data_IF_191741189385
#
_entry.id   IF_191741189385
#
_cell.length_a   1.000
_cell.length_b   1.000
_cell.length_c   1.000
_cell.angle_alpha   90.00
_cell.angle_beta   90.00
_cell.angle_gamma   90.00
#
_symmetry.space_group_name_H-M   'P 1'
#
loop_
_entity.id
_entity.type
_entity.pdbx_description
1 polymer ?
#
# COMPACT_ATOMS: atom_id res chain seq x y z
N UNK A 1 16.46 3.32 11.36
CA UNK A 1 15.09 2.88 11.83
C UNK A 1 15.04 0.99 12.08
N UNK A 2 15.85 0.68 11.44
CA UNK A 2 15.74 -0.95 11.21
C UNK A 2 16.38 -1.57 11.98
N UNK A 3 17.23 -1.89 12.89
CA UNK A 3 18.21 -2.59 13.35
C UNK A 3 17.21 -2.73 15.27
N UNK A 4 16.16 -1.74 15.73
CA UNK A 4 16.11 -1.85 17.00
C UNK A 4 14.90 -2.99 16.94
N UNK A 5 14.56 -3.21 15.65
CA UNK A 5 13.10 -3.80 16.03
C UNK A 5 13.20 -5.50 15.85
N UNK A 6 14.70 -5.35 14.95
CA UNK A 6 14.81 -7.40 14.90
C UNK A 6 15.16 -7.81 16.16
N UNK A 7 15.84 -6.85 17.20
CA UNK A 7 16.65 -7.61 18.79
C UNK A 7 15.63 -7.26 19.40
N UNK A 8 14.89 -6.47 19.18
CA UNK A 8 13.31 -6.26 20.73
C UNK A 8 12.65 -7.49 20.68
N UNK A 9 12.07 -7.77 18.85
CA UNK A 9 10.66 -8.69 19.00
C UNK A 9 11.01 -10.17 19.57
N UNK A 10 12.09 -10.95 19.22
CA UNK A 10 12.24 -12.05 19.65
C UNK A 10 12.25 -12.53 21.20
N UNK A 11 13.14 -11.57 22.46
CA UNK A 11 12.98 -11.43 23.26
C UNK A 11 11.25 -10.92 24.08
N UNK A 12 10.87 -9.84 23.20
CA UNK A 12 9.93 -9.59 23.45
C UNK A 12 8.61 -11.25 23.39
N UNK A 13 8.57 -11.47 22.40
CA UNK A 13 7.79 -13.06 22.60
C UNK A 13 7.77 -13.51 22.98
N UNK A 14 9.04 -14.14 23.69
CA UNK A 14 9.46 -15.18 24.77
C UNK A 14 9.02 -14.55 26.15
N UNK A 15 8.93 -13.07 26.41
CA UNK A 15 8.37 -12.64 27.81
C UNK A 15 7.15 -12.77 27.73
N UNK A 16 6.73 -12.45 26.35
CA UNK A 16 4.96 -12.88 26.44
C UNK A 16 4.53 -14.24 26.20
N UNK A 17 5.31 -15.21 26.83
CA UNK A 17 5.23 -16.51 25.79
C UNK A 17 4.12 -17.67 24.86
N UNK A 18 4.62 -16.17 23.37
CA UNK A 18 3.96 -16.24 22.55
C UNK A 18 5.27 -17.36 22.02
N UNK A 19 4.50 -18.89 21.60
CA UNK A 19 5.18 -19.59 20.59
C UNK A 19 5.47 -19.27 19.37
N UNK A 20 6.48 -20.24 18.72
CA UNK A 20 7.42 -19.78 17.62
C UNK A 20 6.51 -19.48 16.39
N UNK A 21 5.15 -19.63 16.18
CA UNK A 21 3.78 -19.09 15.72
C UNK A 21 3.89 -17.48 15.78
N UNK A 22 4.77 -16.20 16.21
CA UNK A 22 3.60 -15.45 16.34
C UNK A 22 3.66 -14.81 15.25
N UNK A 23 2.52 -13.61 15.15
CA UNK A 23 2.46 -12.49 13.81
C UNK A 23 3.11 -10.96 14.98
N UNK A 24 4.30 -10.18 14.97
CA UNK A 24 4.32 -9.05 15.24
C UNK A 24 3.55 -8.38 14.14
N UNK A 25 1.97 -7.76 14.79
CA UNK A 25 1.52 -6.85 14.21
C UNK A 25 2.20 -5.44 14.71
N UNK A 26 3.20 -4.55 13.99
CA UNK A 26 3.58 -3.57 14.40
C UNK A 26 2.51 -2.44 14.12
N UNK A 27 2.40 -1.41 15.05
CA UNK A 27 0.93 -0.63 15.03
C UNK A 27 0.20 -0.98 15.61
N UNK A 28 -0.53 -0.45 16.58
CA UNK A 28 -1.69 -1.22 17.12
C UNK A 28 -2.53 0.44 16.71
N UNK A 29 -2.31 0.20 15.07
CA UNK A 29 -3.53 0.85 14.30
C UNK A 29 -5.02 0.32 14.60
N UNK A 30 -5.44 1.80 15.53
CA UNK A 30 -6.86 1.27 16.49
C UNK A 30 -8.12 1.14 14.81
N UNK A 31 -7.99 1.89 13.96
CA UNK A 31 -8.96 1.89 13.09
C UNK A 31 -8.13 1.74 11.61
N UNK A 32 -8.21 0.31 11.68
CA UNK A 32 -7.07 -0.56 10.54
C UNK A 32 -8.60 -0.58 9.52
N UNK A 33 -8.45 -0.10 8.03
CA UNK A 33 -9.52 -0.29 6.93
C UNK A 33 -9.59 -1.51 6.66
N UNK A 34 -10.74 -2.26 7.06
CA UNK A 34 -10.95 -3.79 6.70
C UNK A 34 -11.82 -3.57 5.09
N UNK A 35 -10.92 -4.08 4.50
CA UNK A 35 -11.25 -3.92 2.91
C UNK A 35 -12.16 -4.95 2.54
N UNK A 36 -13.27 -5.48 1.96
CA UNK A 36 -13.82 -6.54 1.51
C UNK A 36 -13.35 -7.12 0.95
N UNK A 37 -12.86 -8.85 0.70
CA UNK A 37 -12.49 -9.79 -0.57
C UNK A 37 -12.64 -9.00 -1.37
N UNK A 38 -11.40 -9.39 -2.87
CA UNK A 38 -11.87 -9.02 -3.89
C UNK A 38 -11.89 -7.59 -3.93
N UNK A 39 -11.67 -6.35 -3.69
CA UNK A 39 -11.76 -5.12 -3.87
C UNK A 39 -10.47 -4.43 -3.72
N UNK A 40 -10.50 -4.32 -4.54
CA UNK A 40 -8.83 -3.95 -4.75
C UNK A 40 -9.46 -2.15 -5.21
N UNK A 41 -10.13 -1.82 -5.60
CA UNK A 41 -11.28 -0.84 -5.94
C UNK A 41 -11.29 0.21 -4.93
N UNK A 42 -11.06 -0.77 -3.45
CA UNK A 42 -10.72 0.16 -2.18
C UNK A 42 -9.49 -0.29 -1.19
N UNK A 43 -8.84 -0.71 -1.95
CA UNK A 43 -7.14 -0.34 -1.08
C UNK A 43 -6.57 0.51 -1.85
N UNK A 44 -5.77 1.61 -0.99
CA UNK A 44 -4.82 2.94 -1.80
C UNK A 44 -4.07 2.61 -2.25
N UNK A 45 -3.34 1.47 -1.96
CA UNK A 45 -2.34 1.34 -2.75
C UNK A 45 -2.36 0.57 -4.03
N UNK A 46 -3.09 0.20 -4.49
CA UNK A 46 -2.84 -0.23 -5.71
C UNK A 46 -3.55 0.86 -6.74
N UNK A 47 -3.80 1.86 -6.44
CA UNK A 47 -3.66 3.20 -7.24
C UNK A 47 -2.52 3.73 -7.14
N UNK A 48 -2.11 3.55 -5.94
CA UNK A 48 -0.72 4.02 -5.80
C UNK A 48 0.39 3.30 -7.15
N UNK A 49 0.22 1.95 -7.25
CA UNK A 49 0.75 1.44 -8.02
C UNK A 49 0.35 1.82 -9.70
N UNK A 50 -0.90 2.00 -9.63
CA UNK A 50 -1.66 2.88 -11.27
C UNK A 50 -1.02 3.72 -11.56
N UNK A 51 -0.70 5.01 -10.73
CA UNK A 51 -0.42 6.12 -11.09
C UNK A 51 1.56 6.08 -11.35
N UNK A 52 2.15 4.73 -10.70
CA UNK A 52 3.69 4.62 -10.91
C UNK A 52 3.52 3.94 -11.91
N UNK A 53 2.70 2.85 -12.12
CA UNK A 53 2.79 1.99 -13.72
C UNK A 53 2.63 3.29 -14.95
N UNK A 54 1.58 4.41 -14.74
CA UNK A 54 1.39 5.60 -15.92
C UNK A 54 2.39 6.47 -16.09
N UNK A 55 3.56 6.25 -14.76
CA UNK A 55 4.83 7.26 -15.17
C UNK A 55 5.92 6.14 -15.55
N UNK A 56 6.09 5.14 -15.31
CA UNK A 56 6.72 4.12 -16.12
C UNK A 56 6.71 4.06 -17.37
N UNK A 57 5.43 3.91 -17.83
CA UNK A 57 4.94 3.69 -19.09
C UNK A 57 5.32 5.01 -19.91
N UNK A 58 5.85 5.96 -19.91
CA UNK A 58 6.71 7.53 -20.43
C UNK A 58 7.54 7.25 -20.95
N UNK A 59 8.32 5.92 -20.36
CA UNK A 59 9.61 6.07 -20.77
C UNK A 59 9.72 5.02 -21.94
N UNK A 60 11.07 4.87 -22.60
CA UNK A 60 11.37 3.90 -23.74
C UNK A 60 12.18 2.90 -22.57
N UNK A 61 11.68 1.78 -21.89
CA UNK A 61 12.35 1.29 -21.65
C UNK A 61 12.74 0.04 -22.13
N UNK A 62 14.21 -0.55 -22.58
CA UNK A 62 14.75 -1.22 -22.80
C UNK A 62 16.03 -2.33 -22.47
N UNK A 63 15.77 -2.44 -21.50
CA UNK A 63 16.87 -3.21 -19.79
C UNK A 63 16.16 -3.22 -19.16
N UNK A 64 16.50 -4.50 -18.43
CA UNK A 64 15.78 -4.48 -16.83
C UNK A 64 16.40 -3.64 -15.78
N UNK A 65 17.76 -2.98 -16.05
CA UNK A 65 18.73 -2.55 -15.45
C UNK A 65 18.01 -0.78 -15.60
N UNK A 66 17.49 -0.39 -16.75
CA UNK A 66 17.06 0.67 -16.97
C UNK A 66 15.48 0.68 -16.20
N UNK A 67 14.69 -0.42 -16.33
CA UNK A 67 13.52 -0.27 -15.27
C UNK A 67 13.25 -0.52 -14.15
N UNK A 68 14.63 -0.44 -13.33
CA UNK A 68 14.87 -0.62 -11.96
C UNK A 68 15.04 0.97 -11.35
N UNK A 69 16.01 1.70 -12.62
CA UNK A 69 16.18 2.94 -12.45
C UNK A 69 15.61 3.98 -12.75
N UNK A 70 14.12 3.84 -13.21
CA UNK A 70 12.95 4.30 -14.10
C UNK A 70 12.22 4.31 -12.78
N UNK A 71 11.78 2.78 -12.41
CA UNK A 71 10.62 2.65 -11.12
C UNK A 71 11.34 3.75 -9.99
N UNK A 72 12.83 3.86 -9.50
CA UNK A 72 13.12 4.16 -8.02
C UNK A 72 12.87 5.62 -8.92
N UNK A 73 13.34 6.06 -10.14
CA UNK A 73 13.36 7.90 -10.00
C UNK A 73 11.57 8.54 -10.20
N UNK A 74 10.92 7.46 -10.82
CA UNK A 74 9.71 8.06 -10.58
C UNK A 74 8.39 7.53 -9.31
N UNK A 75 9.15 6.93 -8.35
CA UNK A 75 8.89 6.50 -7.54
C UNK A 75 8.91 7.59 -6.39
N UNK A 76 10.25 8.62 -6.88
CA UNK A 76 10.64 9.72 -6.00
C UNK A 76 10.19 10.58 -6.22
N UNK A 77 9.47 10.85 -7.75
CA UNK A 77 8.99 11.99 -8.02
C UNK A 77 7.50 11.86 -7.86
N UNK A 78 7.23 11.09 -7.52
CA UNK A 78 5.62 10.90 -7.01
C UNK A 78 5.40 11.98 -5.56
N UNK A 79 4.60 13.24 -5.82
CA UNK A 79 4.73 14.10 -5.02
C UNK A 79 3.76 13.77 -3.96
N UNK A 80 3.73 14.65 -2.75
CA UNK A 80 2.88 14.61 -1.48
C UNK A 80 1.33 14.75 -2.08
N UNK A 81 1.21 15.86 -3.50
CA UNK A 81 0.13 16.33 -3.89
C UNK A 81 -1.08 15.24 -4.16
N UNK A 82 -0.22 14.36 -5.26
CA UNK A 82 -0.50 13.40 -6.51
C UNK A 82 -0.74 12.47 -5.16
N UNK A 83 0.22 11.75 -3.74
CA UNK A 83 -0.72 10.69 -2.88
C UNK A 83 -1.78 11.45 -1.96
N UNK A 84 -1.63 12.99 -1.58
CA UNK A 84 -3.08 13.38 -1.23
C UNK A 84 -4.47 12.98 -2.09
N UNK A 85 -4.29 13.91 -3.17
CA UNK A 85 -5.33 13.40 -4.29
C UNK A 85 -6.01 11.65 -4.01
N UNK A 86 -5.18 10.86 -3.85
CA UNK A 86 -5.41 9.42 -4.15
C UNK A 86 -6.07 9.16 -2.75
N UNK A 87 -5.67 9.80 -1.36
CA UNK A 87 -6.08 9.80 -0.44
C UNK A 87 -7.60 10.43 -0.31
N UNK A 88 -7.66 10.87 -0.65
CA UNK A 88 -8.80 11.99 -0.60
C UNK A 88 -9.75 11.50 -1.40
N UNK A 89 -9.64 10.91 -2.82
CA UNK A 89 -10.64 10.39 -3.68
C UNK A 89 -11.26 9.10 -2.89
N UNK A 90 -11.00 8.36 -1.64
CA UNK A 90 -11.51 7.15 -1.09
C UNK A 90 -13.11 7.57 -0.60
N UNK A 91 -13.54 8.50 -0.03
CA UNK A 91 -14.74 8.87 -0.02
C UNK A 91 -15.55 8.70 -1.30
N UNK A 92 -14.97 9.25 -2.37
CA UNK A 92 -16.08 8.70 -3.42
C UNK A 92 -16.08 7.56 -3.58
N UNK A 93 -14.96 6.68 -3.45
CA UNK A 93 -15.20 5.32 -4.50
C UNK A 93 -15.93 4.59 -3.32
N UNK A 94 -15.90 4.57 -1.87
CA UNK A 94 -17.15 4.09 -0.70
C UNK A 94 -18.51 4.40 -1.24
N UNK A 95 -19.02 5.86 -1.65
CA UNK A 95 -19.62 6.11 -2.21
C UNK A 95 -20.21 5.54 -3.27
N UNK A 96 -19.15 5.21 -3.90
CA UNK A 96 -19.62 4.29 -5.63
C UNK A 96 -19.73 2.89 -5.34
N UNK A 97 -19.26 2.44 -4.54
CA UNK A 97 -19.55 0.71 -3.71
C UNK A 97 -20.76 1.12 -2.95
N UNK A 98 -21.06 1.62 -2.68
CA UNK A 98 -22.71 1.75 -1.85
C UNK A 98 -23.41 1.98 -2.70
N UNK A 99 -23.51 2.62 -3.43
CA UNK A 99 -24.43 2.71 -5.18
C UNK A 99 -24.67 1.87 -5.76
N UNK A 100 -23.25 1.14 -5.82
CA UNK A 100 -23.49 -0.37 -6.58
C UNK A 100 -24.13 -1.51 -5.90
N UNK A 101 -24.33 -1.31 -4.52
CA UNK A 101 -24.50 -2.47 -3.63
C UNK A 101 -23.79 -3.00 -3.31
N UNK A 102 -22.31 -3.05 -3.14
CA UNK A 102 -21.33 -4.16 -3.86
C UNK A 102 -20.18 -4.48 -5.04
N UNK A 103 -21.11 -4.40 -6.04
CA UNK A 103 -20.87 -4.84 -7.14
C UNK A 103 -19.40 -3.99 -7.58
N UNK A 104 -18.32 -4.19 -8.72
CA UNK A 104 -17.43 -3.93 -9.56
C UNK A 104 -17.72 -2.48 -9.56
N UNK A 105 -16.82 -1.25 -9.09
CA UNK A 105 -16.66 0.05 -9.77
C UNK A 105 -16.17 0.56 -10.97
N UNK A 106 -15.72 1.19 -11.70
CA UNK A 106 -15.55 1.47 -12.68
C UNK A 106 -13.90 2.35 -12.23
N UNK A 107 -13.40 2.27 -10.98
CA UNK A 107 -12.36 2.67 -10.63
C UNK A 107 -11.30 1.73 -10.60
#
# INVERSE_FOLDING_TARGET
>A
MGYILKENLKQSAQDLNLGDDFWFQQDNIKNQLQSPPQSPDLNPIEHLWDLLERKIRQHKIVSKEMLKRVIITEWNNISSEEISKLVHSMPKRLTEVLRRKGYPTTY
#
